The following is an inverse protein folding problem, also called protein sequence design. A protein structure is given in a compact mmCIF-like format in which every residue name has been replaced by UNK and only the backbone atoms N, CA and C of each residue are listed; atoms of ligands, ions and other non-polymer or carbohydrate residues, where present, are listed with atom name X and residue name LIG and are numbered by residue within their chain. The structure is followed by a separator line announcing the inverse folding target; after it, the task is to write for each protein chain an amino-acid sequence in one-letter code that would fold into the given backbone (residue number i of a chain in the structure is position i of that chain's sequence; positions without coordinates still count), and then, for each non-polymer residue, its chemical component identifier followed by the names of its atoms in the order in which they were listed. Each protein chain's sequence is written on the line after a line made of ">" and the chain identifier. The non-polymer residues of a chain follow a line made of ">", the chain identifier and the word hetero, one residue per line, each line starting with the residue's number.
data_IF_558591319201
#
_entry.id   IF_558591319201
#
_cell.length_a   1.000
_cell.length_b   1.000
_cell.length_c   1.000
_cell.angle_alpha   90.00
_cell.angle_beta   90.00
_cell.angle_gamma   90.00
#
_symmetry.space_group_name_H-M   'P 1'
#
loop_
_entity.id
_entity.type
_entity.pdbx_description
1 polymer ?
#
# COMPACT_ATOMS: atom_id res chain seq x y z
N UNK A 1 13.70 0.59 -17.66
CA UNK A 1 12.41 0.26 -16.97
C UNK A 1 13.46 -0.05 -15.59
N UNK A 2 12.84 0.08 -14.59
CA UNK A 2 13.65 0.20 -13.48
C UNK A 2 12.59 -0.73 -12.22
N UNK A 3 13.23 -1.31 -11.19
CA UNK A 3 12.07 -1.66 -9.98
C UNK A 3 12.58 -1.56 -8.44
N UNK A 4 11.56 -1.08 -8.15
CA UNK A 4 11.82 -0.02 -6.62
C UNK A 4 10.87 -0.53 -5.81
N UNK A 5 10.87 -0.77 -4.36
CA UNK A 5 9.63 -1.43 -3.42
C UNK A 5 8.90 -0.25 -3.41
N UNK A 6 7.69 -0.04 -3.00
CA UNK A 6 6.83 0.56 -2.14
C UNK A 6 6.18 -0.55 -1.33
N UNK A 7 5.98 0.37 -0.03
CA UNK A 7 4.53 -0.47 0.95
C UNK A 7 3.47 -0.21 0.94
N UNK A 8 2.87 -1.20 1.64
CA UNK A 8 1.08 -1.21 1.31
C UNK A 8 0.41 -1.96 3.42
N UNK A 9 -0.41 -1.35 3.49
CA UNK A 9 -0.72 -2.11 4.53
C UNK A 9 -1.71 -3.62 4.19
N UNK A 10 -1.99 -4.15 4.90
CA UNK A 10 -2.83 -5.39 4.34
C UNK A 10 -3.90 -5.09 3.53
N UNK A 11 -4.96 -3.81 4.25
CA UNK A 11 -6.38 -3.57 3.74
C UNK A 11 -6.04 -3.19 1.92
N UNK A 12 -4.91 -2.26 1.92
CA UNK A 12 -4.22 -1.78 0.60
C UNK A 12 -4.08 -2.66 -0.23
N UNK A 13 -3.70 -3.58 0.15
CA UNK A 13 -2.59 -5.38 -0.83
C UNK A 13 -4.16 -6.05 -1.03
N UNK A 14 -5.05 -5.88 -0.20
CA UNK A 14 -6.50 -6.47 -0.64
C UNK A 14 -7.27 -5.60 -1.62
N UNK A 15 -7.01 -4.77 -1.45
CA UNK A 15 -7.70 -3.54 -2.98
C UNK A 15 -6.63 -3.87 -4.20
N UNK A 16 -5.53 -3.82 -3.97
CA UNK A 16 -4.78 -4.15 -5.31
C UNK A 16 -4.83 -5.49 -5.87
N UNK A 17 -4.75 -6.53 -4.83
CA UNK A 17 -5.65 -7.76 -5.32
C UNK A 17 -7.01 -7.77 -5.78
N UNK A 18 -7.87 -7.00 -5.19
CA UNK A 18 -9.20 -7.19 -6.11
C UNK A 18 -9.35 -6.25 -7.43
N UNK A 19 -8.38 -5.61 -7.68
CA UNK A 19 -8.44 -4.68 -8.84
C UNK A 19 -9.30 -3.30 -8.51
N UNK A 20 -9.10 -2.84 -7.22
CA UNK A 20 -9.86 -1.73 -6.34
C UNK A 20 -8.63 -0.57 -6.78
N UNK A 21 -7.80 -0.54 -6.34
CA UNK A 21 -6.48 0.40 -5.47
C UNK A 21 -5.62 0.09 -7.04
N UNK A 22 -5.84 1.13 -7.85
CA UNK A 22 -4.84 1.52 -9.30
C UNK A 22 -4.40 2.65 -8.57
N UNK A 23 -4.42 3.04 -7.93
CA UNK A 23 -3.38 5.05 -7.50
C UNK A 23 -2.81 4.72 -6.13
N UNK A 24 -2.22 5.63 -6.10
CA UNK A 24 -1.43 6.13 -4.36
C UNK A 24 -1.14 7.28 -4.17
N UNK A 25 -1.67 7.97 -3.20
CA UNK A 25 -0.93 9.20 -2.87
C UNK A 25 0.24 9.15 -1.94
N UNK A 26 1.60 9.61 -2.05
CA UNK A 26 2.59 10.17 -1.41
C UNK A 26 3.03 11.27 -0.83
N UNK A 27 3.32 11.85 0.33
CA UNK A 27 3.94 13.01 0.47
C UNK A 27 5.19 13.37 -0.20
N UNK A 28 4.96 14.65 -0.75
CA UNK A 28 6.20 15.07 -1.25
C UNK A 28 7.29 15.68 -0.56
N UNK A 29 8.72 15.04 -0.42
CA UNK A 29 10.01 15.77 0.69
C UNK A 29 10.29 16.50 0.44
N UNK A 30 11.40 17.04 0.41
CA UNK A 30 12.56 17.99 0.20
C UNK A 30 13.18 16.90 -0.87
N UNK A 31 14.04 17.83 -2.00
CA UNK A 31 14.78 17.06 -3.15
C UNK A 31 15.57 17.97 -3.49
N UNK A 32 16.61 17.10 -3.84
CA UNK A 32 17.95 17.61 -4.88
C UNK A 32 17.48 17.61 -6.23
N UNK A 33 17.48 19.00 -6.38
CA UNK A 33 17.37 19.08 -7.89
C UNK A 33 18.33 18.80 -8.43
N UNK A 34 18.07 17.80 -9.46
CA UNK A 34 18.86 16.87 -10.11
C UNK A 34 19.92 17.59 -11.31
N UNK A 35 19.39 19.05 -11.60
CA UNK A 35 20.51 20.07 -12.63
C UNK A 35 21.35 21.24 -11.73
N UNK A 36 20.58 21.21 -10.54
CA UNK A 36 21.62 22.29 -9.94
C UNK A 36 22.03 22.29 -8.77
N UNK A 37 21.55 20.78 -8.14
CA UNK A 37 22.06 20.14 -6.64
C UNK A 37 21.31 21.06 -5.40
N UNK A 38 20.40 22.27 -5.93
CA UNK A 38 20.21 22.98 -4.54
C UNK A 38 18.85 21.97 -4.12
N UNK A 39 18.35 22.27 -2.99
CA UNK A 39 17.26 21.63 -2.28
C UNK A 39 15.88 22.23 -3.10
N UNK A 40 15.39 21.40 -3.24
CA UNK A 40 13.43 21.68 -3.73
C UNK A 40 12.45 21.61 -2.95
N UNK A 41 12.01 22.73 -2.28
CA UNK A 41 10.51 22.46 -1.52
C UNK A 41 9.70 21.99 -2.72
N UNK A 42 8.28 21.08 -1.95
CA UNK A 42 7.30 20.76 -2.34
C UNK A 42 6.80 21.21 -3.59
N UNK A 43 6.73 22.39 -2.96
CA UNK A 43 5.56 23.96 -4.17
C UNK A 43 6.84 24.21 -5.44
N UNK A 44 7.96 24.30 -5.07
CA UNK A 44 8.82 23.86 -6.32
C UNK A 44 8.67 23.08 -7.49
N UNK A 45 8.64 21.99 -6.48
CA UNK A 45 8.28 20.73 -7.37
C UNK A 45 7.35 20.52 -7.87
N UNK A 46 5.93 21.02 -7.26
CA UNK A 46 4.78 21.11 -8.12
C UNK A 46 4.43 21.59 -9.23
N UNK A 47 5.87 22.84 -9.33
CA UNK A 47 5.59 24.04 -10.14
C UNK A 47 6.72 22.98 -11.64
N UNK A 48 6.83 22.42 -11.22
CA UNK A 48 8.28 21.78 -12.47
C UNK A 48 7.30 21.04 -13.73
N UNK A 49 8.02 20.83 -15.05
CA UNK A 49 7.43 20.01 -16.05
C UNK A 49 7.72 19.08 -15.94
N UNK A 50 6.33 17.78 -16.53
CA UNK A 50 6.49 16.67 -16.30
C UNK A 50 7.78 15.93 -16.29
N UNK A 51 8.31 16.11 -17.41
CA UNK A 51 9.97 15.70 -17.49
C UNK A 51 11.06 15.45 -16.36
N UNK A 52 10.66 16.78 -15.76
CA UNK A 52 11.47 16.86 -14.83
C UNK A 52 10.93 16.20 -13.53
N UNK A 53 9.83 16.16 -13.41
CA UNK A 53 9.01 15.38 -12.17
C UNK A 53 9.36 13.55 -12.41
N UNK A 54 9.26 13.72 -13.54
CA UNK A 54 9.36 11.96 -13.39
C UNK A 54 10.83 11.67 -12.94
N UNK A 55 12.11 13.07 -13.14
CA UNK A 55 13.49 12.54 -12.48
C UNK A 55 13.69 12.96 -11.12
N UNK A 56 12.61 13.44 -10.11
CA UNK A 56 12.65 13.93 -9.40
C UNK A 56 11.48 12.75 -8.41
N UNK A 57 10.62 12.08 -8.98
CA UNK A 57 9.95 11.20 -8.63
C UNK A 57 10.58 9.79 -8.20
N UNK A 58 10.59 9.91 -6.57
CA UNK A 58 11.52 8.70 -5.42
C UNK A 58 11.12 7.49 -6.22
N UNK A 59 9.65 7.11 -6.28
CA UNK A 59 8.78 5.82 -7.15
C UNK A 59 9.32 5.75 -8.55
N UNK A 60 9.33 6.57 -9.21
CA UNK A 60 9.88 6.22 -10.97
C UNK A 60 9.01 7.18 -11.70
N UNK A 61 8.75 6.67 -12.85
CA UNK A 61 8.41 7.16 -13.51
C UNK A 61 7.26 6.25 -14.62
N UNK A 62 6.54 6.72 -15.65
CA UNK A 62 5.61 5.73 -16.21
C UNK A 62 6.48 4.98 -17.18
N UNK A 63 6.12 3.61 -17.11
CA UNK A 63 6.87 2.49 -17.88
C UNK A 63 7.53 1.98 -16.55
N UNK A 64 8.06 2.47 -15.11
CA UNK A 64 8.89 1.65 -14.61
C UNK A 64 7.95 0.96 -13.46
N UNK A 65 8.55 -0.17 -12.37
CA UNK A 65 7.67 -1.09 -12.16
C UNK A 65 7.96 -0.44 -10.12
N UNK A 66 6.77 -1.12 -9.39
CA UNK A 66 6.84 -1.34 -7.81
C UNK A 66 6.40 -2.20 -7.49
N UNK A 67 7.68 -3.13 -7.04
CA UNK A 67 7.22 -4.40 -6.15
C UNK A 67 6.67 -4.36 -4.61
N UNK A 68 5.75 -4.48 -4.37
CA UNK A 68 5.29 -4.49 -3.19
C UNK A 68 5.73 -5.17 -1.91
N UNK A 69 5.65 -4.23 -0.80
CA UNK A 69 6.06 -4.96 0.35
C UNK A 69 5.32 -4.87 1.31
N UNK A 70 4.50 -5.89 1.89
CA UNK A 70 3.38 -6.25 2.87
C UNK A 70 3.86 -7.06 3.87
N UNK A 71 3.36 -6.74 4.81
CA UNK A 71 3.57 -7.84 6.02
C UNK A 71 3.69 -9.38 5.73
N UNK A 72 4.60 -9.84 6.12
CA UNK A 72 4.47 -11.64 5.40
C UNK A 72 5.66 -12.46 6.50
N UNK A 73 5.37 -13.73 7.04
CA UNK A 73 6.89 -14.54 6.92
C UNK A 73 6.86 -15.84 5.92
N UNK A 74 7.67 -15.64 5.83
CA UNK A 74 8.94 -17.26 5.11
C UNK A 74 10.79 -17.06 5.23
N UNK A 75 10.98 -18.00 4.07
CA UNK A 75 10.54 -19.10 3.84
C UNK A 75 9.74 -20.01 4.90
N UNK A 76 8.46 -20.55 4.60
CA UNK A 76 7.89 -21.56 5.79
C UNK A 76 7.98 -22.61 4.86
N UNK A 77 8.77 -23.73 5.63
CA UNK A 77 8.81 -25.35 5.02
C UNK A 77 8.41 -26.24 6.15
N UNK A 78 8.58 -27.57 6.28
CA UNK A 78 8.23 -28.29 6.80
C UNK A 78 10.15 -28.81 7.50
N UNK A 79 9.85 -29.54 8.87
CA UNK A 79 11.48 -29.21 9.53
C UNK A 79 12.05 -30.89 8.61
N UNK A 80 11.84 -31.46 8.23
CA UNK A 80 12.25 -32.53 7.23
C UNK A 80 12.98 -31.39 6.09
N UNK A 81 12.39 -30.98 5.04
CA UNK A 81 12.81 -30.05 4.34
C UNK A 81 13.83 -29.07 5.13
N UNK A 82 13.39 -28.21 5.90
CA UNK A 82 14.47 -27.54 6.63
C UNK A 82 15.79 -27.93 6.99
N UNK A 83 16.00 -29.39 6.96
CA UNK A 83 16.91 -29.93 7.55
C UNK A 83 17.76 -30.49 6.89
N UNK A 84 16.74 -31.29 5.83
CA UNK A 84 18.09 -31.69 4.30
C UNK A 84 18.24 -30.88 3.14
N UNK A 85 17.18 -29.88 2.97
CA UNK A 85 17.60 -29.14 2.16
C UNK A 85 17.53 -27.54 2.17
N UNK A 86 16.91 -26.88 2.78
CA UNK A 86 17.28 -25.80 3.22
C UNK A 86 18.32 -25.17 3.87
N UNK A 87 18.71 -25.84 4.81
CA UNK A 87 20.56 -25.71 4.95
C UNK A 87 21.05 -26.27 4.08
N UNK A 88 21.66 -27.19 3.20
CA UNK A 88 22.37 -26.96 1.94
C UNK A 88 22.02 -26.10 0.74
N UNK A 89 21.21 -25.44 0.18
CA UNK A 89 20.43 -24.91 -0.72
C UNK A 89 19.50 -24.16 0.16
N UNK A 90 19.67 -22.53 0.46
CA UNK A 90 18.65 -21.54 1.07
C UNK A 90 17.94 -21.00 -0.01
N UNK A 91 18.71 -20.71 -0.76
CA UNK A 91 18.32 -19.63 -1.88
C UNK A 91 17.40 -20.56 -2.94
N UNK A 92 17.17 -21.47 -2.74
CA UNK A 92 16.23 -22.59 -3.37
C UNK A 92 14.93 -21.86 -3.35
N UNK A 93 14.70 -21.93 -1.77
CA UNK A 93 13.19 -21.61 -1.39
C UNK A 93 13.42 -20.14 -1.20
N UNK A 94 14.07 -18.66 -2.30
CA UNK A 94 13.53 -17.87 -2.05
C UNK A 94 12.68 -17.73 -2.98
N UNK A 95 11.51 -17.83 -2.76
CA UNK A 95 10.09 -17.66 -3.70
C UNK A 95 9.05 -17.29 -2.85
N UNK A 96 8.17 -16.29 -3.19
CA UNK A 96 6.78 -16.12 -2.52
C UNK A 96 5.83 -17.57 -2.41
N UNK A 97 6.09 -18.95 -3.22
CA UNK A 97 5.28 -19.90 -2.72
C UNK A 97 5.47 -20.22 -0.98
N UNK A 98 6.64 -20.36 -0.71
CA UNK A 98 6.93 -20.38 0.57
C UNK A 98 6.79 -19.38 1.57
N UNK A 99 5.88 -18.40 1.11
CA UNK A 99 5.33 -17.07 1.96
C UNK A 99 4.22 -17.19 2.19
N UNK A 100 3.36 -16.65 3.81
CA UNK A 100 2.51 -16.47 4.30
C UNK A 100 2.26 -14.50 4.27
N UNK A 101 0.77 -14.24 4.02
CA UNK A 101 0.99 -12.73 3.94
C UNK A 101 -0.02 -12.86 5.00
N UNK A 102 0.07 -11.28 5.41
CA UNK A 102 -1.20 -10.95 6.52
C UNK A 102 -2.56 -10.99 5.99
N UNK A 103 -2.19 -9.93 4.51
CA UNK A 103 -3.30 -9.80 3.53
C UNK A 103 -4.38 -11.00 3.39
N UNK A 104 -3.59 -11.96 2.81
CA UNK A 104 -4.82 -13.08 2.80
C UNK A 104 -5.47 -13.28 4.33
N UNK A 105 -5.30 -13.04 5.16
CA UNK A 105 -5.66 -12.84 6.55
C UNK A 105 -5.55 -14.21 7.50
N UNK A 106 -6.34 -14.57 8.58
CA UNK A 106 -6.09 -15.31 9.58
C UNK A 106 -4.91 -15.07 10.56
N UNK A 107 -4.41 -15.45 11.82
CA UNK A 107 -3.50 -15.45 12.11
C UNK A 107 -2.14 -16.01 12.02
N UNK A 108 -0.96 -15.00 12.34
CA UNK A 108 0.25 -14.95 11.96
C UNK A 108 0.59 -16.96 12.15
N UNK A 109 1.67 -17.04 11.03
CA UNK A 109 2.28 -18.69 11.36
C UNK A 109 2.93 -18.81 11.96
N UNK A 110 2.85 -20.44 12.66
CA UNK A 110 3.84 -20.89 13.55
C UNK A 110 4.99 -21.29 12.76
N UNK A 111 6.25 -21.55 13.41
CA UNK A 111 7.11 -22.48 13.01
C UNK A 111 8.33 -22.15 13.52
N UNK A 112 9.29 -22.92 13.55
CA UNK A 112 10.45 -23.28 14.28
C UNK A 112 11.56 -22.38 14.07
N UNK A 113 12.12 -21.79 14.99
CA UNK A 113 13.26 -20.91 14.53
C UNK A 113 15.06 -22.18 14.35
N UNK A 114 16.01 -21.62 14.01
CA UNK A 114 17.03 -22.09 14.01
C UNK A 114 17.91 -22.84 15.17
N UNK A 115 17.08 -21.92 16.44
CA UNK A 115 17.08 -22.39 17.71
C UNK A 115 16.24 -23.40 18.55
N UNK A 116 15.69 -24.27 17.24
CA UNK A 116 14.06 -24.99 17.80
C UNK A 116 12.79 -24.21 18.85
N UNK A 117 13.29 -22.84 18.68
CA UNK A 117 12.23 -22.35 19.42
C UNK A 117 11.00 -22.20 18.36
N UNK A 118 10.10 -22.66 18.74
CA UNK A 118 8.31 -22.03 18.23
C UNK A 118 7.71 -20.73 18.14
N UNK A 119 7.83 -20.18 17.51
CA UNK A 119 7.19 -18.50 17.58
C UNK A 119 6.16 -18.75 16.45
N UNK A 120 5.45 -17.77 16.70
CA UNK A 120 3.94 -16.94 16.08
C UNK A 120 4.02 -15.97 15.45
N UNK A 121 4.91 -15.32 14.40
CA UNK A 121 4.58 -13.69 14.02
C UNK A 121 4.91 -13.38 12.71
N UNK A 122 4.36 -12.52 12.85
CA UNK A 122 4.45 -11.89 11.23
C UNK A 122 5.86 -10.71 10.76
N UNK A 123 6.69 -11.28 10.10
CA UNK A 123 8.10 -10.25 10.20
C UNK A 123 7.52 -8.99 9.38
N UNK A 124 7.87 -7.46 9.81
CA UNK A 124 7.47 -6.57 9.51
C UNK A 124 7.73 -6.38 7.65
N UNK A 125 6.52 -5.41 7.02
CA UNK A 125 6.83 -5.07 5.34
C UNK A 125 8.05 -4.45 5.21
N UNK A 126 8.72 -3.83 6.17
CA UNK A 126 10.03 -3.01 6.04
C UNK A 126 11.02 -4.06 5.68
N UNK A 127 11.32 -4.88 6.48
CA UNK A 127 12.18 -6.48 6.28
C UNK A 127 11.85 -7.18 5.22
N UNK A 128 10.83 -7.48 4.25
CA UNK A 128 10.63 -7.92 2.88
C UNK A 128 11.39 -7.45 1.97
N UNK A 129 12.20 -8.70 1.42
CA UNK A 129 12.84 -8.99 0.28
C UNK A 129 12.38 -8.64 -1.13
N UNK A 130 12.96 -8.82 -1.79
CA UNK A 130 12.34 -9.07 -2.93
C UNK A 130 12.08 -10.15 -3.80
N UNK A 131 12.62 -10.90 -3.86
CA UNK A 131 12.06 -12.02 -3.80
C UNK A 131 10.74 -12.76 -3.10
N UNK A 132 10.31 -12.33 -1.59
CA UNK A 132 9.16 -12.71 -1.52
C UNK A 132 8.24 -11.79 -1.82
N UNK A 133 8.37 -10.93 -2.70
CA UNK A 133 7.27 -9.64 -3.18
C UNK A 133 6.20 -10.88 -4.18
N UNK A 134 5.26 -10.98 -4.22
CA UNK A 134 4.11 -11.72 -5.37
C UNK A 134 2.98 -10.29 -5.99
N UNK A 135 3.78 -9.62 -5.52
CA UNK A 135 2.75 -8.09 -6.66
C UNK A 135 4.06 -7.33 -6.91
N UNK A 136 3.89 -6.91 -8.51
CA UNK A 136 4.05 -6.28 -9.13
C UNK A 136 3.59 -5.00 -9.66
N UNK A 137 3.61 -4.05 -9.77
CA UNK A 137 2.83 -3.38 -10.32
C UNK A 137 3.86 -2.43 -11.36
N UNK A 138 3.45 -1.92 -12.44
CA UNK A 138 3.54 -1.01 -13.52
C UNK A 138 3.06 0.59 -13.46
N UNK A 139 3.73 1.43 -13.55
CA UNK A 139 3.35 2.74 -13.05
C UNK A 139 2.95 3.07 -14.46
N UNK A 140 1.47 4.27 -14.19
CA UNK A 140 0.91 4.36 -15.54
C UNK A 140 1.11 5.84 -15.84
N UNK A 141 1.56 6.19 -14.91
CA UNK A 141 1.04 7.92 -14.53
C UNK A 141 1.79 8.73 -13.18
N UNK A 142 2.44 9.52 -13.27
CA UNK A 142 2.78 10.12 -12.45
C UNK A 142 2.56 12.12 -12.06
N UNK A 143 2.04 12.12 -10.98
CA UNK A 143 1.68 13.94 -11.08
C UNK A 143 1.98 14.19 -9.94
N UNK A 144 1.61 15.57 -9.77
CA UNK A 144 1.91 16.55 -8.42
C UNK A 144 0.80 17.68 -8.02
N UNK A 145 0.07 17.24 -6.75
CA UNK A 145 -0.73 17.76 -6.98
C UNK A 145 -1.23 18.26 -5.37
N UNK A 146 -2.29 18.76 -4.57
CA UNK A 146 -2.58 19.03 -3.79
C UNK A 146 -3.08 17.75 -3.07
N UNK A 147 -3.11 17.77 -1.28
CA UNK A 147 -3.38 16.30 -1.06
C UNK A 147 -5.77 16.55 -0.90
N UNK A 148 -6.10 17.55 -0.89
CA UNK A 148 -7.29 18.17 -1.09
C UNK A 148 -7.96 18.21 -2.25
N UNK A 149 -7.17 18.37 -3.63
CA UNK A 149 -7.69 18.27 -5.08
C UNK A 149 -7.89 17.00 -5.19
N UNK A 150 -8.30 15.84 -4.61
CA UNK A 150 -8.44 14.41 -5.05
C UNK A 150 -10.08 14.58 -5.16
N UNK A 151 -10.38 14.25 -6.43
CA UNK A 151 -11.72 13.93 -6.99
C UNK A 151 -12.76 12.73 -6.24
N UNK A 152 -13.85 12.47 -6.62
CA UNK A 152 -14.37 11.23 -6.48
C UNK A 152 -13.75 9.70 -6.51
N UNK A 153 -13.53 9.82 -7.56
CA UNK A 153 -12.95 9.14 -8.73
C UNK A 153 -11.73 8.56 -8.48
N UNK A 154 -10.81 9.59 -7.59
CA UNK A 154 -9.17 9.55 -7.32
C UNK A 154 -9.43 8.75 -5.60
N UNK A 155 -10.42 8.96 -5.81
CA UNK A 155 -10.82 8.51 -3.89
C UNK A 155 -11.04 7.42 -3.50
N UNK A 156 -11.79 6.28 -4.73
CA UNK A 156 -12.27 5.36 -5.40
C UNK A 156 -11.05 4.23 -5.94
N UNK A 157 -10.30 5.31 -6.80
CA UNK A 157 -8.84 4.88 -7.08
C UNK A 157 -7.85 4.26 -6.58
N UNK A 158 -7.85 5.18 -4.92
CA UNK A 158 -7.39 4.67 -3.61
C UNK A 158 -7.26 3.34 -2.91
N UNK A 159 -8.31 3.10 -3.60
CA UNK A 159 -8.92 1.62 -2.58
C UNK A 159 -9.47 1.38 -1.32
N UNK A 160 -10.51 2.84 -1.49
CA UNK A 160 -11.23 2.96 -0.26
C UNK A 160 -12.65 1.70 -0.48
N UNK A 161 -12.88 1.13 0.49
CA UNK A 161 -14.30 0.34 0.32
C UNK A 161 -15.38 1.05 0.75
N UNK A 162 -16.50 0.69 -0.30
CA UNK A 162 -18.04 0.80 -0.37
C UNK A 162 -18.51 -0.48 0.43
N UNK A 163 -19.82 0.07 0.93
CA UNK A 163 -20.79 -0.65 1.69
C UNK A 163 -21.92 -0.50 1.02
N UNK A 164 -22.35 -1.86 -0.34
CA UNK A 164 -23.35 -1.37 -0.46
C UNK A 164 -24.52 -2.02 0.81
N UNK A 165 -25.40 -1.54 1.20
CA UNK A 165 -26.65 -2.06 1.72
C UNK A 165 -28.22 -1.53 1.43
N UNK A 166 -29.08 -2.34 1.77
CA UNK A 166 -30.46 -2.68 1.73
C UNK A 166 -30.92 -1.09 2.70
N UNK A 167 -31.33 -0.68 2.20
CA UNK A 167 -32.04 0.57 2.68
C UNK A 167 -33.49 0.21 3.17
N UNK A 168 -34.49 -1.16 2.53
CA UNK A 168 -35.63 -1.43 2.47
C UNK A 168 -35.97 -1.23 1.41
N UNK A 169 -36.87 -3.00 1.30
CA UNK A 169 -37.25 -3.22 -0.48
C UNK A 169 -36.23 -3.65 -1.19
N UNK A 170 -36.42 -3.09 -2.67
CA UNK A 170 -35.65 -3.79 -3.54
C UNK A 170 -34.51 -2.54 -3.59
N UNK A 171 -34.13 -1.74 -2.61
CA UNK A 171 -33.52 -0.36 -2.73
C UNK A 171 -32.44 -0.43 -2.29
N UNK A 172 -31.15 -0.19 -2.59
CA UNK A 172 -29.84 -0.37 -2.29
C UNK A 172 -28.85 0.86 -2.18
N UNK A 173 -28.18 1.40 -0.91
CA UNK A 173 -27.40 2.31 -0.81
C UNK A 173 -25.94 2.49 -0.60
N UNK A 174 -25.26 3.08 -1.44
CA UNK A 174 -23.96 2.82 -1.04
C UNK A 174 -23.35 3.68 -0.19
N UNK A 175 -22.63 3.32 0.80
CA UNK A 175 -21.91 3.72 1.84
C UNK A 175 -20.53 3.52 1.88
N UNK A 176 -19.69 4.49 2.73
CA UNK A 176 -18.20 4.34 2.44
C UNK A 176 -17.60 4.30 3.68
N UNK A 177 -16.47 3.44 3.61
CA UNK A 177 -16.49 3.43 5.24
C UNK A 177 -15.34 4.33 5.62
N UNK A 178 -15.93 4.30 6.97
CA UNK A 178 -14.86 5.40 7.75
C UNK A 178 -13.78 4.47 8.69
N UNK A 179 -12.53 5.15 8.39
CA UNK A 179 -11.58 4.35 8.49
C UNK A 179 -10.45 4.73 9.87
N UNK A 180 -10.90 5.72 10.38
CA UNK A 180 -10.64 6.72 11.84
C UNK A 180 -11.74 6.06 12.91
N UNK A 181 -12.92 5.26 12.43
CA UNK A 181 -13.69 4.63 13.62
C UNK A 181 -12.83 3.28 14.03
N UNK A 182 -11.95 3.15 15.43
CA UNK A 182 -11.94 2.04 15.91
C UNK A 182 -12.65 1.05 16.29
N UNK A 183 -14.30 2.03 16.50
CA UNK A 183 -15.51 1.01 17.32
C UNK A 183 -16.15 0.45 16.01
N UNK A 184 -16.60 -0.58 16.25
CA UNK A 184 -17.87 -0.66 15.41
C UNK A 184 -19.26 0.07 16.17
N UNK A 185 -19.75 0.39 15.40
CA UNK A 185 -21.32 1.09 16.07
C UNK A 185 -22.09 -0.51 16.72
N UNK A 186 -22.72 0.20 17.80
CA UNK A 186 -23.25 -0.65 18.74
C UNK A 186 -24.05 -2.56 18.08
N UNK A 187 -24.43 -1.59 16.81
CA UNK A 187 -25.05 -2.78 16.32
C UNK A 187 -24.13 -3.99 15.06
N UNK A 188 -23.04 -3.94 15.57
CA UNK A 188 -21.93 -4.12 14.82
C UNK A 188 -21.06 -3.33 13.39
N UNK A 189 -21.78 -2.72 12.90
CA UNK A 189 -21.70 -1.76 11.57
C UNK A 189 -20.35 -1.38 11.94
N UNK A 190 -19.58 -1.01 10.91
CA UNK A 190 -18.93 -0.39 10.69
C UNK A 190 -19.74 1.27 10.35
N UNK A 191 -18.59 2.47 11.16
CA UNK A 191 -18.95 4.02 11.11
C UNK A 191 -19.02 4.19 9.53
N UNK A 192 -19.73 5.41 8.81
CA UNK A 192 -19.56 5.41 7.71
C UNK A 192 -19.20 6.80 7.29
N UNK A 193 -18.57 6.91 6.47
CA UNK A 193 -18.30 8.37 5.71
C UNK A 193 -18.95 9.43 5.05
N UNK A 194 -19.30 10.05 4.80
CA UNK A 194 -20.57 10.83 3.83
C UNK A 194 -20.65 10.78 2.34
N UNK A 195 -19.13 10.52 2.05
CA UNK A 195 -18.83 10.45 0.68
C UNK A 195 -17.55 9.67 0.22
N UNK A 196 -16.99 9.74 -0.89
CA UNK A 196 -15.69 9.16 -1.50
C UNK A 196 -14.40 9.80 -0.83
N UNK A 197 -14.63 11.47 -0.70
CA UNK A 197 -13.49 12.20 -0.06
C UNK A 197 -13.55 12.15 1.31
N UNK A 198 -14.49 12.27 1.86
CA UNK A 198 -14.65 11.64 3.42
C UNK A 198 -14.03 10.75 4.10
N UNK A 199 -14.41 9.31 3.30
CA UNK A 199 -13.77 8.45 3.51
C UNK A 199 -12.30 8.21 3.30
N UNK A 200 -11.83 8.43 2.35
CA UNK A 200 -10.25 8.83 1.75
C UNK A 200 -9.60 9.34 2.78
N UNK A 201 -10.08 10.83 3.03
CA UNK A 201 -9.84 11.71 4.54
C UNK A 201 -9.29 10.84 5.65
N UNK A 202 -10.67 10.08 6.08
CA UNK A 202 -10.68 9.03 6.90
C UNK A 202 -9.44 7.85 6.92
N UNK A 203 -8.86 7.52 6.08
CA UNK A 203 -7.93 6.47 5.67
C UNK A 203 -6.70 7.18 5.70
N UNK A 204 -6.47 8.95 5.25
CA UNK A 204 -5.58 9.12 5.15
C UNK A 204 -5.18 9.52 6.55
N UNK A 205 -6.06 10.27 7.57
CA UNK A 205 -5.70 10.67 8.87
C UNK A 205 -5.50 9.37 9.64
N UNK A 206 -5.60 7.88 9.27
CA UNK A 206 -5.43 7.04 9.75
C UNK A 206 -4.10 6.19 9.87
N UNK A 207 -3.10 6.54 8.63
CA UNK A 207 -2.07 6.24 8.43
C UNK A 207 -1.67 7.80 9.05
N UNK A 208 -1.20 8.72 8.45
CA UNK A 208 -0.63 10.13 8.85
C UNK A 208 -0.61 10.69 10.07
N UNK A 209 -1.81 10.48 10.25
CA UNK A 209 -1.83 10.92 11.82
C UNK A 209 -3.08 11.86 11.92
N UNK A 210 -4.22 12.55 13.02
CA UNK A 210 -5.22 13.14 13.15
C UNK A 210 -4.82 14.64 12.81
N UNK A 211 -5.65 14.79 12.05
CA UNK A 211 -5.33 16.56 11.56
C UNK A 211 -4.05 16.90 9.96
N UNK A 212 -3.96 15.25 9.69
CA UNK A 212 -2.77 15.68 8.42
C UNK A 212 -3.65 15.62 7.42
N UNK A 213 -4.50 15.68 7.04
CA UNK A 213 -5.88 16.08 5.95
C UNK A 213 -5.93 17.31 5.99
N UNK A 214 -5.76 18.59 7.11
CA UNK A 214 -5.82 20.10 7.08
C UNK A 214 -5.20 20.77 6.49
N UNK A 215 -3.78 19.96 6.74
CA UNK A 215 -2.30 20.21 6.19
C UNK A 215 -2.45 20.63 4.91
N UNK A 216 -3.48 19.84 4.04
CA UNK A 216 -3.51 19.80 2.50
C UNK A 216 -2.08 20.02 1.92
N UNK A 217 -1.37 18.91 1.87
CA UNK A 217 0.38 18.91 1.86
C UNK A 217 0.52 18.27 0.32
N UNK A 218 1.26 18.83 -0.30
CA UNK A 218 1.56 18.53 -1.65
C UNK A 218 1.77 16.61 -1.72
N UNK A 219 0.76 16.02 -2.61
CA UNK A 219 1.31 14.95 -2.81
C UNK A 219 2.18 14.49 -4.27
N UNK A 220 2.54 13.25 -4.07
CA UNK A 220 2.70 12.34 -5.30
C UNK A 220 1.56 11.79 -5.88
N UNK A 221 1.35 11.25 -6.41
CA UNK A 221 -0.32 10.41 -6.83
C UNK A 221 0.73 10.03 -8.16
N UNK A 222 0.70 8.61 -7.80
CA UNK A 222 1.10 7.51 -8.83
C UNK A 222 0.07 6.31 -9.06
N UNK A 223 -0.39 6.76 -10.16
CA UNK A 223 -1.72 5.65 -10.83
C UNK A 223 -0.32 4.54 -11.32
N UNK A 224 -0.73 3.28 -11.19
CA UNK A 224 -0.36 2.18 -11.92
C UNK A 224 -1.23 1.32 -11.91
N UNK A 225 -0.68 -0.15 -12.74
CA UNK A 225 -1.58 -1.44 -12.83
C UNK A 225 -0.95 -2.59 -12.65
N UNK A 226 -1.38 -3.75 -12.13
CA UNK A 226 -1.15 -5.01 -11.31
C UNK A 226 -0.53 -5.74 -12.88
N UNK A 227 0.61 -6.21 -12.93
CA UNK A 227 1.07 -6.88 -14.28
C UNK A 227 1.48 -8.38 -13.76
#
# INVERSE_FOLDING_TARGET
>A
MKERPILFSAPMVRAILDFRKTQTRRVVKLRKCPDFGCQMSPSEIAGEREEKLRRLCPYGHPGDRLWVRETWQGPLMDAEVMENEYRASPDDFHNPKYCEYAADGGPAPEFITLDDELVQRWKPSIHMPRWASRILLEIVSVRVERLQDISEEDAEAEGIEGINQPTGGDDYQDYWRNYGASAKQADGWPWFAGDQIASYKSLWESINGPGSWDENTWVWVIEFRRI
#
